data_IF_519152127210
#
_entry.id   IF_519152127210
#
_cell.length_a   1.000
_cell.length_b   1.000
_cell.length_c   1.000
_cell.angle_alpha   90.00
_cell.angle_beta   90.00
_cell.angle_gamma   90.00
#
_symmetry.space_group_name_H-M   'P 1'
#
loop_
_entity.id
_entity.type
_entity.pdbx_description
1 polymer ?
#
# COMPACT_ATOMS: atom_id res chain seq x y z
N UNK A 1 10.76 26.54 -14.88
CA UNK A 1 11.29 25.25 -14.55
C UNK A 1 10.45 24.10 -14.70
N UNK A 2 9.88 23.74 -15.70
CA UNK A 2 9.00 22.31 -15.63
C UNK A 2 10.10 21.40 -15.54
N UNK A 3 9.80 20.64 -13.97
CA UNK A 3 10.50 19.36 -13.82
C UNK A 3 10.37 18.55 -14.89
N UNK A 4 10.89 17.54 -14.81
CA UNK A 4 11.44 16.45 -15.44
C UNK A 4 9.80 15.42 -15.28
N UNK A 5 9.73 15.50 -14.44
CA UNK A 5 8.48 14.62 -14.03
C UNK A 5 7.03 15.07 -14.50
N UNK A 6 7.11 16.48 -14.71
CA UNK A 6 5.81 16.94 -14.89
C UNK A 6 5.46 16.72 -16.65
N UNK A 7 6.71 16.84 -17.08
CA UNK A 7 7.16 16.48 -18.67
C UNK A 7 6.53 14.80 -19.32
N UNK A 8 7.41 14.29 -18.50
CA UNK A 8 6.86 12.63 -18.49
C UNK A 8 5.23 12.58 -18.17
N UNK A 9 4.84 13.23 -16.89
CA UNK A 9 3.53 12.76 -17.03
C UNK A 9 2.31 13.57 -17.99
N UNK A 10 3.09 14.52 -18.62
CA UNK A 10 2.34 14.81 -19.87
C UNK A 10 2.52 13.69 -21.30
N UNK A 11 3.55 12.56 -21.55
CA UNK A 11 3.82 12.20 -22.29
C UNK A 11 3.33 10.56 -22.33
N UNK A 12 2.68 10.47 -21.16
CA UNK A 12 2.34 9.42 -20.40
C UNK A 12 0.69 9.18 -20.85
N UNK A 13 0.04 8.35 -21.99
CA UNK A 13 -1.20 7.91 -22.10
C UNK A 13 -2.28 8.45 -20.85
N UNK A 14 -2.75 9.24 -21.10
CA UNK A 14 -3.57 9.36 -19.80
C UNK A 14 -4.58 8.21 -19.36
N UNK A 15 -5.19 7.71 -21.04
CA UNK A 15 -6.42 6.84 -20.72
C UNK A 15 -5.65 5.59 -20.18
N UNK A 16 -4.25 4.82 -19.99
CA UNK A 16 -4.19 4.04 -19.87
C UNK A 16 -2.13 3.91 -18.94
N UNK A 17 -2.40 4.10 -17.63
CA UNK A 17 -1.79 4.56 -17.12
C UNK A 17 -1.04 2.46 -16.71
N UNK A 18 0.31 1.93 -17.08
CA UNK A 18 0.46 0.81 -16.56
C UNK A 18 0.05 0.45 -15.34
N UNK A 19 -0.38 -0.68 -15.03
CA UNK A 19 -0.46 -0.85 -13.59
C UNK A 19 0.87 -0.93 -12.75
N UNK A 20 1.83 -0.77 -13.16
CA UNK A 20 2.80 -0.87 -12.35
C UNK A 20 3.74 0.84 -11.67
N UNK A 21 2.48 1.74 -12.40
CA UNK A 21 2.91 2.91 -12.23
C UNK A 21 1.55 3.53 -11.42
N UNK A 22 0.51 2.47 -11.42
CA UNK A 22 -0.81 3.01 -10.01
C UNK A 22 -0.03 2.66 -9.08
N UNK A 23 -0.23 3.80 -7.83
CA UNK A 23 -0.28 3.60 -6.74
C UNK A 23 -1.38 3.54 -5.76
N UNK A 24 -2.41 3.00 -6.63
CA UNK A 24 -3.80 3.11 -5.94
C UNK A 24 -3.88 1.34 -5.30
N UNK A 25 -4.93 1.72 -4.38
CA UNK A 25 -5.52 0.33 -3.23
C UNK A 25 -5.70 -0.69 -4.57
N UNK A 26 -5.19 -2.21 -4.04
CA UNK A 26 -5.59 -3.05 -4.98
C UNK A 26 -5.68 -4.30 -3.88
N UNK A 27 -5.84 -5.17 -4.34
CA UNK A 27 -5.75 -6.47 -3.88
C UNK A 27 -4.02 -6.72 -3.39
N UNK A 28 -3.77 -7.42 -2.25
CA UNK A 28 -2.10 -7.91 -2.16
C UNK A 28 -1.08 -8.38 -2.93
N UNK A 29 -1.32 -9.11 -3.76
CA UNK A 29 -0.64 -9.79 -4.77
C UNK A 29 -0.17 -8.56 -6.09
N UNK A 30 -1.43 -8.03 -6.72
CA UNK A 30 -1.63 -6.69 -7.41
C UNK A 30 -0.86 -5.58 -6.80
N UNK A 31 -0.50 -5.51 -5.67
CA UNK A 31 0.41 -4.39 -5.01
C UNK A 31 1.51 -4.94 -5.37
N UNK A 32 1.68 -6.08 -4.25
CA UNK A 32 3.25 -6.58 -4.68
C UNK A 32 3.76 -6.57 -5.88
N UNK A 33 2.78 -7.06 -7.21
CA UNK A 33 3.43 -7.53 -8.48
C UNK A 33 4.16 -6.38 -9.36
N UNK A 34 3.65 -4.93 -8.69
CA UNK A 34 3.79 -3.70 -9.60
C UNK A 34 5.47 -3.60 -9.28
N UNK A 35 6.21 -4.39 -8.20
CA UNK A 35 7.73 -3.94 -8.02
C UNK A 35 8.13 -5.38 -8.08
N UNK A 36 9.31 -5.42 -9.24
CA UNK A 36 9.89 -6.95 -9.55
C UNK A 36 10.72 -7.41 -7.89
N UNK A 37 10.91 -6.77 -7.00
CA UNK A 37 11.29 -7.18 -5.91
C UNK A 37 10.13 -6.32 -4.92
N UNK A 38 9.31 -7.64 -4.54
CA UNK A 38 8.40 -7.42 -3.10
C UNK A 38 9.27 -7.79 -1.82
N UNK A 39 10.24 -8.26 -1.87
CA UNK A 39 11.04 -8.71 -0.55
C UNK A 39 11.43 -7.32 0.11
N UNK A 40 11.39 -7.26 1.44
CA UNK A 40 11.84 -5.77 2.27
C UNK A 40 10.66 -4.63 2.12
N UNK A 41 9.30 -5.09 1.18
CA UNK A 41 8.40 -3.94 1.30
C UNK A 41 7.50 -4.07 2.08
N UNK A 42 7.08 -2.54 2.64
CA UNK A 42 5.89 -2.26 3.68
C UNK A 42 4.51 -2.16 3.22
N UNK A 43 3.66 -3.22 3.53
CA UNK A 43 2.36 -3.25 2.96
C UNK A 43 1.05 -3.01 4.27
N UNK A 44 -0.12 -2.54 4.18
CA UNK A 44 -0.96 -2.10 4.87
C UNK A 44 -2.33 -2.83 4.37
N UNK A 45 -3.34 -3.42 5.65
CA UNK A 45 -4.90 -3.00 5.04
C UNK A 45 -4.87 -1.96 5.10
N UNK A 46 -5.90 -1.10 4.39
CA UNK A 46 -6.61 0.41 4.28
C UNK A 46 -7.43 0.51 5.47
N UNK A 47 -8.21 -0.88 6.02
CA UNK A 47 -8.78 -0.41 7.10
C UNK A 47 -8.24 -0.59 8.23
N UNK A 48 -6.96 -0.43 8.30
CA UNK A 48 -6.28 -0.11 9.24
C UNK A 48 -6.06 1.14 9.54
N UNK A 49 -6.01 1.80 8.74
CA UNK A 49 -6.20 3.51 8.56
C UNK A 49 -7.31 3.66 8.91
N UNK A 50 -8.35 3.40 8.49
CA UNK A 50 -9.83 3.92 8.93
C UNK A 50 -9.81 3.51 10.44
N UNK A 51 -9.25 2.55 10.67
CA UNK A 51 -9.75 2.12 12.15
C UNK A 51 -9.11 2.87 13.04
N UNK A 52 -8.28 4.47 12.74
CA UNK A 52 -7.02 4.68 13.39
C UNK A 52 -6.09 3.83 13.64
N UNK A 53 -5.98 2.36 13.11
CA UNK A 53 -4.66 1.99 13.42
C UNK A 53 -3.08 2.43 12.69
N UNK A 54 -2.41 2.91 13.49
CA UNK A 54 -1.30 3.30 12.84
C UNK A 54 -0.25 2.50 12.80
N UNK A 55 1.02 2.88 12.37
CA UNK A 55 2.07 2.06 12.58
C UNK A 55 1.91 0.47 12.14
N UNK A 56 1.07 0.03 12.18
CA UNK A 56 0.50 -1.34 11.61
C UNK A 56 0.84 -2.06 9.94
N UNK A 57 1.56 -2.45 9.86
CA UNK A 57 2.36 -2.94 8.51
C UNK A 57 2.85 -4.60 8.27
N UNK A 58 2.58 -5.41 7.26
CA UNK A 58 3.24 -6.68 7.05
C UNK A 58 4.44 -6.12 6.42
N UNK A 59 5.95 -6.60 6.86
CA UNK A 59 7.43 -6.63 6.24
C UNK A 59 7.64 -7.82 5.06
N UNK A 60 7.36 -7.55 4.08
CA UNK A 60 7.22 -8.97 2.96
C UNK A 60 8.89 -9.05 2.94
N UNK A 61 8.79 -11.00 3.50
CA UNK A 61 9.51 -11.27 3.80
C UNK A 61 9.66 -12.34 2.16
N UNK A 62 8.76 -13.08 1.63
CA UNK A 62 9.21 -13.92 0.09
C UNK A 62 7.44 -13.57 -0.34
N UNK A 63 7.24 -13.55 -1.55
CA UNK A 63 6.14 -13.30 -2.61
C UNK A 63 6.25 -14.41 -3.80
N UNK A 64 5.48 -15.41 -4.05
CA UNK A 64 5.03 -16.16 -4.79
C UNK A 64 3.86 -15.45 -5.79
N UNK A 65 3.93 -15.38 -7.31
CA UNK A 65 2.82 -14.91 -7.70
C UNK A 65 2.26 -15.72 -8.65
N UNK A 66 1.22 -15.82 -9.23
CA UNK A 66 0.43 -16.39 -10.18
C UNK A 66 -0.95 -15.73 -10.99
N UNK A 67 -0.83 -16.27 -11.78
CA UNK A 67 -1.98 -15.21 -13.07
C UNK A 67 -1.62 -13.50 -13.05
N UNK A 68 -0.39 -13.07 -13.54
CA UNK A 68 0.29 -12.10 -13.67
C UNK A 68 0.34 -10.98 -12.72
N UNK A 69 0.33 -11.31 -11.54
CA UNK A 69 0.63 -11.06 -10.25
C UNK A 69 -1.40 -10.76 -9.31
N UNK A 70 -2.20 -11.67 -9.97
CA UNK A 70 -3.39 -11.39 -9.84
C UNK A 70 -3.50 -12.33 -8.48
N UNK A 71 -3.26 -13.09 -8.22
CA UNK A 71 -3.26 -14.02 -6.81
C UNK A 71 -1.73 -15.24 -6.83
N UNK A 72 -1.71 -15.46 -5.71
CA UNK A 72 -0.13 -16.34 -5.07
C UNK A 72 -0.56 -16.31 -3.83
N UNK A 73 0.79 -16.57 -3.27
CA UNK A 73 0.99 -16.36 -1.69
C UNK A 73 2.22 -15.46 -0.92
N UNK A 74 1.56 -14.91 0.13
CA UNK A 74 2.76 -13.69 0.53
C UNK A 74 3.49 -14.29 1.78
N UNK A 75 4.38 -14.03 2.59
CA UNK A 75 5.03 -14.23 3.61
C UNK A 75 5.39 -12.97 4.14
N UNK A 76 5.38 -13.00 5.16
CA UNK A 76 5.97 -11.35 5.93
C UNK A 76 6.16 -11.87 7.52
N UNK A 77 6.81 -10.24 7.97
CA UNK A 77 6.61 -10.18 9.65
C UNK A 77 5.32 -9.40 10.10
N UNK A 78 4.60 -9.56 10.53
CA UNK A 78 3.62 -8.95 11.20
C UNK A 78 3.96 -7.63 12.43
N UNK A 79 3.71 -6.57 11.52
CA UNK A 79 4.41 -5.01 12.43
C UNK A 79 2.87 -4.45 13.09
N UNK A 80 2.67 -4.62 14.07
CA UNK A 80 1.83 -4.05 14.47
C UNK A 80 1.66 -2.60 16.09
N UNK A 81 0.98 -1.93 15.72
CA UNK A 81 1.46 -0.52 16.49
C UNK A 81 3.14 -0.31 16.30
N UNK A 82 4.06 -0.47 15.62
CA UNK A 82 5.52 -0.25 15.44
C UNK A 82 5.97 -1.55 16.33
N UNK A 83 5.30 -2.63 16.87
CA UNK A 83 5.76 -3.64 17.67
C UNK A 83 5.95 -4.73 16.67
N UNK A 84 6.79 -6.19 16.39
CA UNK A 84 7.12 -6.78 15.85
C UNK A 84 6.50 -7.87 16.96
N UNK A 85 5.40 -8.24 15.71
CA UNK A 85 4.21 -9.76 16.65
C UNK A 85 4.62 -11.11 15.51
N UNK A 86 4.88 -11.38 14.71
CA UNK A 86 5.29 -12.29 14.29
C UNK A 86 6.61 -12.91 15.10
N UNK A 87 6.53 -13.89 15.65
CA UNK A 87 7.55 -14.33 16.46
C UNK A 87 8.45 -15.44 15.55
N UNK A 88 9.97 -14.81 15.53
CA UNK A 88 10.59 -16.23 14.43
C UNK A 88 10.62 -15.74 13.11
N UNK A 89 10.40 -16.80 12.18
CA UNK A 89 10.71 -16.57 10.68
C UNK A 89 10.17 -15.81 9.92
N UNK A 90 8.68 -16.14 9.62
CA UNK A 90 7.79 -15.93 8.45
C UNK A 90 6.56 -16.09 8.65
N UNK A 91 5.20 -15.33 8.52
CA UNK A 91 3.72 -15.76 8.51
C UNK A 91 3.40 -15.72 7.02
N UNK A 92 2.21 -17.14 6.74
CA UNK A 92 1.38 -16.43 5.95
C UNK A 92 0.74 -15.53 5.55
N UNK A 93 0.55 -14.24 4.77
CA UNK A 93 -0.03 -13.35 4.92
C UNK A 93 -1.54 -14.12 4.50
N UNK A 94 -2.39 -13.69 5.48
CA UNK A 94 -4.11 -14.32 5.19
C UNK A 94 -4.66 -13.06 4.36
N UNK A 95 -5.59 -13.55 3.89
CA UNK A 95 -6.67 -12.14 3.07
C UNK A 95 -6.12 -11.56 2.15
N UNK A 96 -4.81 -11.97 1.46
CA UNK A 96 -4.31 -10.99 0.25
C UNK A 96 -5.73 -10.91 -0.60
N UNK A 97 -6.36 -11.27 -1.29
CA UNK A 97 -7.38 -11.67 -1.98
C UNK A 97 -8.84 -10.42 -1.20
N UNK A 98 -8.86 -10.70 0.02
CA UNK A 98 -10.07 -10.18 0.77
C UNK A 98 -10.15 -8.72 0.69
N UNK A 99 -8.95 -8.36 1.01
CA UNK A 99 -8.51 -6.66 1.50
C UNK A 99 -8.10 -5.69 0.47
N UNK A 100 -8.44 -4.57 0.56
CA UNK A 100 -7.34 -3.75 -0.36
C UNK A 100 -6.20 -2.91 0.85
N UNK A 101 -5.41 -3.72 -0.37
CA UNK A 101 -4.19 -3.46 0.17
C UNK A 101 -2.84 -2.22 -0.13
N UNK A 102 -2.48 -1.75 0.57
CA UNK A 102 -1.59 -0.36 0.08
C UNK A 102 -0.25 -0.37 0.45
N UNK A 103 1.05 -0.24 -0.84
CA UNK A 103 2.25 0.46 0.00
C UNK A 103 2.78 1.17 1.76
N UNK A 104 3.40 1.05 2.37
CA UNK A 104 3.91 1.65 3.44
C UNK A 104 2.84 0.75 4.36
N UNK A 105 3.53 1.87 5.88
CA UNK A 105 2.30 1.78 7.02
C UNK A 105 1.22 2.05 7.23
N UNK A 106 0.33 1.87 8.12
CA UNK A 106 -0.83 2.55 8.14
C UNK A 106 -0.75 3.54 8.98
N UNK A 107 -1.78 4.57 8.52
CA UNK A 107 -1.59 6.45 9.01
C UNK A 107 -3.17 6.27 9.34
N UNK A 108 -3.35 6.95 10.52
CA UNK A 108 -4.81 7.80 10.74
C UNK A 108 -4.98 8.63 9.22
N UNK A 109 -6.08 8.59 9.11
CA UNK A 109 -6.45 9.26 7.92
C UNK A 109 -6.05 10.65 8.84
N UNK A 110 -5.93 11.43 8.02
CA UNK A 110 -5.52 12.90 8.30
C UNK A 110 -6.68 13.60 8.90
N UNK A 111 -6.62 14.37 10.28
CA UNK A 111 -8.14 15.19 10.01
C UNK A 111 -8.15 15.86 8.90
N UNK A 112 -9.83 15.83 8.58
CA UNK A 112 -10.26 16.44 7.28
C UNK A 112 -10.22 17.94 7.66
N UNK A 113 -9.99 18.64 6.60
CA UNK A 113 -9.71 20.11 7.19
C UNK A 113 -11.08 21.19 7.50
N UNK A 114 -10.93 21.47 8.64
CA UNK A 114 -12.06 21.89 9.60
C UNK A 114 -12.54 22.79 8.58
N UNK A 115 -13.57 23.06 8.08
CA UNK A 115 -13.97 24.35 7.84
C UNK A 115 -13.93 25.46 8.29
N UNK A 116 -13.16 26.17 8.68
CA UNK A 116 -13.22 27.38 9.20
C UNK A 116 -13.92 27.95 9.51
N UNK A 117 -15.64 28.36 9.51
CA UNK A 117 -16.81 29.82 8.96
C UNK A 117 -16.27 30.48 9.60
N UNK A 118 -15.24 31.17 8.60
CA UNK A 118 -15.09 32.72 9.40
C UNK A 118 -16.19 33.46 9.26
N UNK A 119 -16.87 33.68 10.61
CA UNK A 119 -18.29 34.96 10.48
C UNK A 119 -17.43 36.16 10.46
N UNK A 120 -17.91 36.64 9.18
CA UNK A 120 -17.17 38.10 8.96
C UNK A 120 -18.24 38.74 10.31
N UNK A 121 -17.35 39.75 10.89
CA UNK A 121 -17.64 41.36 11.39
C UNK A 121 -17.50 42.06 10.60
#
# INVERSE_FOLDING_TARGET
>A
MATVAKSLQRLLPRQAIPPVLKHNAANLYQVLSRTPNAVGKEVHQIRWSRKHISDSFWRITRAQFKCNGDHGKAWGQLYWKGKLVTEGREELIRGGLKYKWREGRSAAPAPLPVEVEVKGE
#
